data_IF_177058502917
#
_entry.id   IF_177058502917
#
_cell.length_a   1.000
_cell.length_b   1.000
_cell.length_c   1.000
_cell.angle_alpha   90.00
_cell.angle_beta   90.00
_cell.angle_gamma   90.00
#
_symmetry.space_group_name_H-M   'P 1'
#
loop_
_entity.id
_entity.type
_entity.pdbx_description
1 polymer ?
#
# COMPACT_ATOMS: atom_id res chain seq x y z
N UNK A 1 -50.09 -22.87 -13.22
CA UNK A 1 -48.82 -22.36 -12.62
C UNK A 1 -48.58 -21.06 -12.43
N UNK A 2 -49.61 -20.60 -11.19
CA UNK A 2 -49.61 -19.75 -10.34
C UNK A 2 -48.33 -18.96 -9.60
N UNK A 3 -47.25 -18.44 -9.85
CA UNK A 3 -46.48 -17.41 -9.26
C UNK A 3 -47.08 -16.46 -8.29
N UNK A 4 -47.09 -17.02 -6.89
CA UNK A 4 -47.74 -16.90 -5.54
C UNK A 4 -46.52 -15.48 -5.74
N UNK A 5 -46.58 -14.64 -6.19
CA UNK A 5 -46.30 -12.63 -5.43
C UNK A 5 -46.59 -13.00 -4.45
N UNK A 6 -45.81 -12.89 -3.05
CA UNK A 6 -45.44 -12.54 -1.50
C UNK A 6 -45.89 -10.88 -1.55
N UNK A 7 -46.47 -10.12 -1.45
CA UNK A 7 -46.76 -8.77 -1.08
C UNK A 7 -45.78 -8.68 0.15
N UNK A 8 -45.47 -7.66 0.29
CA UNK A 8 -44.72 -7.31 1.44
C UNK A 8 -45.76 -7.31 2.82
N UNK A 9 -47.11 -6.96 2.73
CA UNK A 9 -48.60 -7.06 3.68
C UNK A 9 -47.93 -8.51 4.05
N UNK A 10 -47.94 -9.46 3.73
CA UNK A 10 -48.40 -10.74 3.85
C UNK A 10 -47.24 -11.78 5.08
N UNK A 11 -45.91 -10.52 5.08
CA UNK A 11 -44.65 -10.63 5.51
C UNK A 11 -45.11 -10.27 7.12
N UNK A 12 -45.84 -9.55 7.44
CA UNK A 12 -46.24 -8.59 8.49
C UNK A 12 -47.40 -9.52 9.53
N UNK A 13 -48.00 -10.39 8.97
CA UNK A 13 -48.40 -11.68 9.46
C UNK A 13 -48.46 -13.03 10.16
N UNK A 14 -46.95 -12.93 9.95
CA UNK A 14 -45.83 -14.13 9.96
C UNK A 14 -45.91 -14.85 11.04
N UNK A 15 -46.19 -15.78 11.61
CA UNK A 15 -45.90 -16.57 13.27
C UNK A 15 -44.28 -16.33 13.51
N UNK A 16 -43.74 -16.48 15.00
CA UNK A 16 -42.53 -16.05 15.32
C UNK A 16 -41.69 -17.00 14.57
N UNK A 17 -42.22 -18.19 14.10
CA UNK A 17 -40.73 -19.54 13.92
C UNK A 17 -40.90 -19.50 12.42
N UNK A 18 -41.63 -18.32 11.54
CA UNK A 18 -41.31 -18.25 10.27
C UNK A 18 -40.81 -17.00 10.00
N UNK A 19 -40.78 -16.04 10.92
CA UNK A 19 -39.67 -14.89 10.83
C UNK A 19 -38.43 -15.69 11.18
N UNK A 20 -38.12 -16.53 12.12
CA UNK A 20 -36.71 -16.87 12.48
C UNK A 20 -36.18 -17.86 11.02
N UNK A 21 -37.19 -18.05 10.38
CA UNK A 21 -36.84 -19.34 9.14
C UNK A 21 -36.32 -17.82 8.45
N UNK A 22 -36.89 -16.78 8.10
CA UNK A 22 -36.39 -16.01 7.01
C UNK A 22 -35.79 -15.34 7.33
N UNK A 23 -35.39 -14.55 8.45
CA UNK A 23 -33.85 -14.28 9.30
C UNK A 23 -32.93 -14.80 9.32
N UNK A 24 -33.03 -15.92 9.30
CA UNK A 24 -31.82 -16.66 8.90
C UNK A 24 -31.18 -16.94 7.62
N UNK A 25 -32.12 -17.06 6.36
CA UNK A 25 -31.82 -17.13 5.26
C UNK A 25 -31.43 -15.50 5.05
N UNK A 26 -31.74 -14.56 5.14
CA UNK A 26 -31.41 -12.57 5.00
C UNK A 26 -30.07 -13.08 5.50
N UNK A 27 -29.53 -13.28 6.73
CA UNK A 27 -28.15 -13.28 7.43
C UNK A 27 -26.96 -14.41 6.69
N UNK A 28 -27.59 -15.31 5.73
CA UNK A 28 -26.89 -16.11 4.73
C UNK A 28 -26.34 -15.37 3.81
N UNK A 29 -27.40 -14.28 3.20
CA UNK A 29 -27.01 -13.61 1.71
C UNK A 29 -26.05 -12.02 2.50
N UNK A 30 -26.31 -11.69 3.27
CA UNK A 30 -25.48 -10.60 4.13
C UNK A 30 -24.42 -10.75 4.67
N UNK A 31 -23.63 -11.78 4.49
CA UNK A 31 -22.23 -13.10 4.33
C UNK A 31 -22.42 -12.69 2.88
N UNK A 32 -21.44 -11.46 2.65
CA UNK A 32 -20.39 -11.24 1.50
C UNK A 32 -19.20 -12.04 2.67
N UNK A 33 -18.74 -13.15 1.46
CA UNK A 33 -17.60 -12.79 1.64
C UNK A 33 -16.86 -12.06 1.92
N UNK A 34 -16.38 -11.58 3.02
CA UNK A 34 -14.84 -10.82 3.15
C UNK A 34 -14.19 -11.16 2.60
N UNK A 35 -13.68 -10.27 1.05
CA UNK A 35 -13.46 -11.02 0.12
C UNK A 35 -11.68 -11.38 0.64
N UNK A 36 -11.31 -12.15 0.57
CA UNK A 36 -10.08 -12.79 1.03
C UNK A 36 -9.22 -12.30 0.37
N UNK A 37 -8.91 -10.64 0.29
CA UNK A 37 -8.26 -9.95 -0.49
C UNK A 37 -6.69 -10.32 -0.58
N UNK A 38 -6.49 -11.16 -1.61
CA UNK A 38 -5.04 -11.48 -1.80
C UNK A 38 -4.01 -10.70 -1.34
N UNK A 39 -3.27 -10.97 -0.64
CA UNK A 39 -2.24 -10.19 0.29
C UNK A 39 -0.73 -10.08 -0.97
N UNK A 40 -0.65 -8.13 -1.23
CA UNK A 40 -0.08 -7.90 -2.06
C UNK A 40 1.26 -8.24 -1.85
N UNK A 41 1.92 -8.75 -2.98
CA UNK A 41 3.60 -8.87 -3.13
C UNK A 41 4.31 -8.07 -2.98
N UNK A 42 5.66 -8.06 -2.44
CA UNK A 42 6.99 -7.15 -2.40
C UNK A 42 7.10 -6.32 -3.60
N UNK A 43 6.47 -6.38 -4.90
CA UNK A 43 6.85 -5.62 -6.19
C UNK A 43 5.83 -5.27 -6.11
N UNK A 44 4.60 -5.32 -5.48
CA UNK A 44 3.43 -4.62 -5.57
C UNK A 44 3.63 -3.43 -4.53
N UNK A 45 3.74 -3.72 -3.32
CA UNK A 45 4.36 -2.61 -2.35
C UNK A 45 5.48 -1.82 -2.96
N UNK A 46 6.52 -2.45 -3.43
CA UNK A 46 7.33 -1.15 -3.80
C UNK A 46 6.99 -0.46 -4.95
N UNK A 47 5.95 -0.70 -5.84
CA UNK A 47 5.26 -0.04 -6.68
C UNK A 47 4.31 1.07 -6.56
N UNK A 48 3.54 0.46 -5.07
CA UNK A 48 2.74 1.91 -4.06
C UNK A 48 3.93 2.77 -3.90
N UNK A 49 4.71 2.69 -3.35
CA UNK A 49 5.74 3.25 -2.66
C UNK A 49 6.41 4.60 -3.83
N UNK A 50 6.93 3.96 -4.85
CA UNK A 50 7.55 4.58 -5.67
C UNK A 50 6.07 5.75 -6.37
N UNK A 51 4.97 5.20 -6.68
CA UNK A 51 3.86 5.91 -7.34
C UNK A 51 3.76 6.83 -6.26
N UNK A 52 3.68 6.87 -5.22
CA UNK A 52 3.39 7.69 -3.89
C UNK A 52 5.19 8.98 -3.67
N UNK A 53 6.06 8.25 -3.72
CA UNK A 53 7.08 9.31 -3.81
C UNK A 53 7.29 9.55 -5.28
N UNK A 54 7.16 9.68 -6.07
CA UNK A 54 6.72 10.52 -7.35
C UNK A 54 6.07 11.59 -7.01
N UNK A 55 4.87 11.62 -6.37
CA UNK A 55 3.64 12.86 -6.07
C UNK A 55 4.40 13.65 -4.57
N UNK A 56 5.05 13.08 -4.12
CA UNK A 56 4.98 14.20 -2.82
C UNK A 56 7.00 14.49 -2.63
N UNK A 57 7.60 13.63 -3.53
CA UNK A 57 8.67 14.15 -3.60
C UNK A 57 9.51 14.09 -5.03
N UNK A 58 10.85 14.34 -5.28
CA UNK A 58 11.51 14.82 -6.42
C UNK A 58 11.92 13.62 -6.98
N UNK A 59 12.46 13.60 -8.24
CA UNK A 59 12.97 12.28 -9.26
C UNK A 59 13.81 11.55 -8.56
N UNK A 60 14.98 11.69 -7.70
CA UNK A 60 15.88 11.34 -6.60
C UNK A 60 15.69 10.18 -5.90
N UNK A 61 14.02 10.02 -5.42
CA UNK A 61 13.37 8.57 -4.35
C UNK A 61 13.40 7.69 -4.95
N UNK A 62 14.00 6.34 -4.45
CA UNK A 62 13.16 5.28 -5.04
C UNK A 62 12.86 4.36 -3.68
N UNK A 63 11.86 3.53 -3.53
CA UNK A 63 11.65 2.36 -2.90
C UNK A 63 12.82 1.30 -2.96
N UNK A 64 13.44 1.24 -1.59
CA UNK A 64 14.16 -0.02 -1.71
C UNK A 64 13.49 -1.18 -1.32
N UNK A 65 13.74 -2.39 -0.97
CA UNK A 65 13.53 -3.49 -1.11
C UNK A 65 12.06 -3.79 0.34
N UNK A 66 11.42 -4.14 0.15
CA UNK A 66 10.09 -4.30 1.01
C UNK A 66 9.98 -5.38 2.04
N UNK A 67 9.72 -5.19 3.40
CA UNK A 67 10.14 -5.94 4.27
C UNK A 67 8.65 -6.44 4.85
N UNK A 68 8.36 -7.58 4.97
CA UNK A 68 7.10 -7.98 5.57
C UNK A 68 7.72 -8.30 7.29
N UNK A 69 6.11 -7.54 7.51
CA UNK A 69 6.84 -6.73 9.47
C UNK A 69 4.93 -7.36 9.41
N UNK A 70 4.98 -7.41 11.42
CA UNK A 70 3.74 -7.70 11.90
C UNK A 70 3.01 -8.87 11.68
N UNK A 71 3.70 -9.78 11.32
CA UNK A 71 3.12 -11.40 11.36
C UNK A 71 2.45 -11.42 9.70
N UNK A 72 3.05 -10.73 8.84
CA UNK A 72 2.94 -11.10 7.55
C UNK A 72 1.38 -9.58 6.74
N UNK A 73 1.54 -8.89 7.57
CA UNK A 73 -0.12 -7.34 7.20
C UNK A 73 0.37 -6.15 6.98
N UNK A 74 1.59 -5.98 6.97
CA UNK A 74 2.63 -4.51 6.76
C UNK A 74 3.61 -5.06 5.94
N UNK A 75 3.83 -4.30 4.90
CA UNK A 75 5.35 -4.17 4.09
C UNK A 75 5.85 -2.71 4.87
N UNK A 76 7.21 -2.80 4.96
CA UNK A 76 7.68 -1.61 5.17
C UNK A 76 9.06 -1.82 4.47
N UNK A 77 8.87 -0.53 3.48
CA UNK A 77 9.39 -0.22 2.54
C UNK A 77 10.35 1.01 2.85
N UNK A 78 11.82 0.96 2.58
CA UNK A 78 12.64 1.87 2.56
C UNK A 78 12.67 2.53 1.54
N UNK A 79 13.11 3.60 1.72
CA UNK A 79 13.37 5.26 1.00
C UNK A 79 14.75 5.62 0.69
N UNK A 80 15.11 5.17 -0.41
CA UNK A 80 16.70 5.58 -0.65
C UNK A 80 16.58 6.65 -1.54
N UNK A 81 17.79 7.40 -1.39
CA UNK A 81 17.80 8.35 -2.16
C UNK A 81 19.41 7.71 -3.24
N UNK A 82 18.55 8.23 -4.53
CA UNK A 82 19.17 7.56 -5.91
C UNK A 82 19.79 8.55 -6.81
N UNK A 83 21.25 8.14 -7.43
CA UNK A 83 21.82 8.96 -8.35
C UNK A 83 21.83 8.47 -9.57
N UNK A 84 21.82 8.16 -11.04
CA UNK A 84 21.73 7.63 -12.20
C UNK A 84 23.51 7.27 -11.79
N UNK A 85 24.07 5.82 -12.64
CA UNK A 85 25.62 5.25 -12.55
C UNK A 85 26.08 5.00 -11.55
N UNK A 86 25.19 5.61 -9.90
CA UNK A 86 25.46 5.43 -8.60
C UNK A 86 25.04 4.55 -7.59
N UNK A 87 23.59 4.40 -8.43
CA UNK A 87 22.79 3.57 -7.57
C UNK A 87 22.47 4.29 -6.46
N UNK A 88 21.68 3.65 -5.35
CA UNK A 88 21.41 4.21 -4.16
C UNK A 88 22.59 4.50 -2.98
N UNK A 89 22.18 5.83 -2.25
CA UNK A 89 23.50 6.41 -1.92
C UNK A 89 23.39 6.13 0.01
N UNK A 90 21.73 6.58 0.04
CA UNK A 90 21.45 6.06 1.42
C UNK A 90 20.19 6.00 1.20
N UNK A 91 19.63 5.38 2.45
CA UNK A 91 18.34 5.21 3.04
C UNK A 91 17.62 6.82 3.80
N UNK A 92 16.62 7.40 3.45
CA UNK A 92 16.25 8.79 3.57
C UNK A 92 14.78 8.49 5.01
N UNK A 93 14.25 7.68 4.64
CA UNK A 93 12.95 7.16 5.79
C UNK A 93 12.49 5.62 5.06
N UNK A 94 11.23 5.44 5.41
CA UNK A 94 10.80 4.48 5.53
C UNK A 94 9.14 5.03 5.49
N UNK A 95 8.41 3.80 4.69
CA UNK A 95 6.89 3.87 4.52
C UNK A 95 6.29 2.57 4.56
N UNK A 96 5.32 2.78 5.34
CA UNK A 96 4.36 1.17 5.63
C UNK A 96 2.84 1.22 4.96
N UNK A 97 2.56 -0.04 4.47
CA UNK A 97 2.15 -0.35 3.19
C UNK A 97 1.29 -1.39 4.01
N UNK A 98 -0.34 -1.26 3.64
CA UNK A 98 -1.03 -2.80 4.04
C UNK A 98 -1.22 -3.53 3.32
N UNK A 99 -0.47 -4.91 3.50
CA UNK A 99 -0.56 -6.50 2.62
C UNK A 99 -1.90 -6.18 2.11
N UNK A 100 -2.56 -6.01 2.55
CA UNK A 100 -4.02 -6.56 1.67
C UNK A 100 -4.78 -5.36 1.23
N UNK A 101 -4.66 -3.98 0.99
CA UNK A 101 -5.21 -2.55 0.83
C UNK A 101 -4.42 -1.92 -0.14
N UNK A 102 -3.28 -2.61 -0.69
CA UNK A 102 -2.08 -1.35 -0.96
C UNK A 102 -2.76 0.23 -0.63
N UNK A 103 -2.79 0.85 0.39
CA UNK A 103 -2.85 1.74 0.93
C UNK A 103 -1.55 1.89 1.69
N UNK A 104 -1.18 3.21 1.96
CA UNK A 104 -0.13 3.88 2.95
C UNK A 104 -0.41 4.10 4.05
N UNK A 105 -0.55 2.81 5.33
CA UNK A 105 -0.31 3.15 6.49
C UNK A 105 0.01 4.08 7.20
N UNK A 106 1.35 4.82 6.81
CA UNK A 106 2.00 5.60 7.83
C UNK A 106 3.74 6.08 6.81
N UNK A 107 3.71 7.08 6.94
CA UNK A 107 5.06 7.32 5.90
C UNK A 107 5.77 8.52 6.56
N UNK A 108 7.16 8.64 6.73
CA UNK A 108 8.14 9.64 6.73
C UNK A 108 7.79 10.76 6.76
N UNK A 109 7.41 11.92 7.29
CA UNK A 109 7.40 13.15 6.68
C UNK A 109 8.15 13.26 5.40
N UNK A 110 7.91 13.82 4.26
CA UNK A 110 8.08 14.42 2.91
C UNK A 110 9.83 15.31 3.02
N UNK A 111 9.14 16.32 4.21
CA UNK A 111 10.68 17.50 4.49
C UNK A 111 11.70 16.73 5.69
N UNK A 112 10.75 15.95 6.34
CA UNK A 112 12.33 14.89 6.56
C UNK A 112 13.12 14.31 6.00
N UNK A 113 12.35 13.40 4.70
CA UNK A 113 12.75 13.01 3.74
C UNK A 113 13.62 14.00 3.05
N UNK A 114 13.26 14.80 2.47
CA UNK A 114 14.02 15.39 2.13
C UNK A 114 15.42 16.46 2.48
N UNK A 115 15.18 16.66 4.02
CA UNK A 115 16.34 16.94 4.75
C UNK A 115 17.27 15.92 4.70
N UNK A 116 17.07 14.76 5.46
CA UNK A 116 17.89 13.38 5.22
C UNK A 116 18.44 12.84 3.96
N UNK A 117 18.14 13.62 2.96
CA UNK A 117 18.47 13.25 1.07
C UNK A 117 19.37 14.26 0.86
N UNK A 118 19.45 15.47 1.54
CA UNK A 118 20.30 16.71 1.64
C UNK A 118 21.47 16.36 2.28
N UNK A 119 21.63 15.73 3.84
CA UNK A 119 22.29 15.51 4.73
C UNK A 119 23.18 14.03 3.83
N UNK A 120 22.64 13.62 3.39
CA UNK A 120 23.54 11.84 2.28
C UNK A 120 23.89 12.47 1.47
N UNK A 121 23.58 13.34 0.38
CA UNK A 121 23.93 14.22 -0.45
C UNK A 121 25.36 14.57 0.22
N UNK A 122 25.16 15.73 0.83
CA UNK A 122 26.76 16.45 1.29
C UNK A 122 27.85 15.01 2.10
N UNK A 123 27.37 14.06 2.49
CA UNK A 123 28.37 13.46 2.99
C UNK A 123 28.94 12.86 1.76
N UNK A 124 28.09 12.43 0.52
CA UNK A 124 28.86 11.65 -0.45
C UNK A 124 28.81 12.34 -1.75
N UNK A 125 29.35 13.90 -1.56
CA UNK A 125 29.38 15.08 -2.84
C UNK A 125 30.31 15.01 -3.69
N UNK A 126 31.64 14.62 -3.40
CA UNK A 126 32.40 14.25 -3.75
C UNK A 126 32.00 12.64 -4.85
N UNK A 127 31.63 11.60 -4.15
CA UNK A 127 31.80 10.67 -4.72
C UNK A 127 30.39 10.63 -5.88
N UNK A 128 29.65 11.34 -5.53
CA UNK A 128 28.58 11.70 -6.96
C UNK A 128 29.07 12.57 -8.23
N UNK A 129 29.43 13.63 -7.64
CA UNK A 129 30.43 14.40 -8.21
C UNK A 129 31.11 13.46 -9.34
N UNK A 130 32.20 12.78 -8.76
CA UNK A 130 32.98 11.95 -9.64
C UNK A 130 32.52 10.80 -10.41
N UNK A 131 31.41 10.45 -10.15
CA UNK A 131 30.58 9.36 -10.77
C UNK A 131 30.31 9.87 -11.97
N UNK A 132 29.62 11.41 -11.97
CA UNK A 132 28.68 11.94 -12.90
C UNK A 132 30.00 12.65 -13.69
N UNK A 133 31.04 13.15 -13.25
CA UNK A 133 32.09 13.71 -14.46
C UNK A 133 32.58 11.95 -15.26
N UNK A 134 32.48 10.86 -14.52
CA UNK A 134 33.13 9.63 -15.22
C UNK A 134 32.46 9.29 -16.48
N UNK A 135 30.72 9.40 -16.10
CA UNK A 135 29.61 8.99 -17.11
C UNK A 135 29.88 9.79 -18.34
N UNK A 136 29.66 10.98 -18.47
CA UNK A 136 30.10 11.94 -19.57
C UNK A 136 31.24 11.72 -20.48
N UNK A 137 31.94 11.09 -19.87
CA UNK A 137 33.44 10.80 -21.06
C UNK A 137 34.03 9.36 -21.62
N UNK A 138 32.49 8.90 -21.09
CA UNK A 138 32.53 7.46 -22.00
C UNK A 138 31.18 7.49 -23.34
#
# INVERSE_FOLDING_TARGET
>A
MDSADVTCEQLATLPPERLAAVQGLLTGWLATPESEALPISAAIAQTVVNDWLLRVLSDRFTALEPRLIAGGDIWSVAVGLAYPHIGVVGEVGEVLVSAFSRGIISATQPTVMKSAGMACYREREDAINAAFLSAGNA
#
